data_IF_531561422035
#
_entry.id   IF_531561422035
#
_cell.length_a   1.000
_cell.length_b   1.000
_cell.length_c   1.000
_cell.angle_alpha   90.00
_cell.angle_beta   90.00
_cell.angle_gamma   90.00
#
_symmetry.space_group_name_H-M   'P 1'
#
loop_
_entity.id
_entity.type
_entity.pdbx_description
1 polymer ?
#
# COMPACT_ATOMS: atom_id res chain seq x y z
N UNK A 1 -4.44 22.69 -1.07
CA UNK A 1 -3.71 22.30 -2.06
C UNK A 1 -3.74 20.86 -2.31
N UNK A 2 -4.63 20.26 -3.33
CA UNK A 2 -5.24 19.07 -2.68
C UNK A 2 -3.90 18.18 -3.36
N UNK A 3 -3.20 17.45 -2.27
CA UNK A 3 -2.44 16.36 -3.24
C UNK A 3 -3.09 15.61 -3.86
N UNK A 4 -2.15 15.54 -4.94
CA UNK A 4 -2.10 14.32 -6.15
C UNK A 4 -2.96 13.13 -5.30
N UNK A 5 -3.49 12.56 -6.25
CA UNK A 5 -4.36 11.02 -5.73
C UNK A 5 -3.57 9.69 -6.02
N UNK A 6 -3.04 9.35 -5.65
CA UNK A 6 -2.48 7.56 -5.96
C UNK A 6 -3.60 7.12 -7.17
N UNK A 7 -4.62 7.81 -7.30
CA UNK A 7 -5.59 7.25 -8.29
C UNK A 7 -5.42 8.28 -9.83
N UNK A 8 -5.09 9.04 -9.63
CA UNK A 8 -3.81 9.97 -10.70
C UNK A 8 -2.39 9.09 -11.41
N UNK A 9 -1.92 8.93 -10.54
CA UNK A 9 -0.59 8.17 -10.89
C UNK A 9 -0.76 7.27 -11.23
N UNK A 10 -1.34 6.29 -10.65
CA UNK A 10 -1.40 4.29 -10.73
C UNK A 10 -2.13 4.18 -11.75
N UNK A 11 -2.42 4.06 -12.97
CA UNK A 11 -3.05 3.59 -14.47
C UNK A 11 -3.03 2.07 -14.13
N UNK A 12 -1.92 0.98 -13.75
CA UNK A 12 -1.55 -0.08 -13.71
C UNK A 12 -3.43 -0.52 -12.98
N UNK A 13 -3.85 -2.09 -13.48
CA UNK A 13 -5.08 -2.37 -12.78
C UNK A 13 -4.78 -3.62 -11.92
N UNK A 14 -3.21 -3.70 -11.90
CA UNK A 14 -3.41 -4.44 -10.42
C UNK A 14 -2.47 -3.22 -9.60
N UNK A 15 -1.69 -2.84 -9.80
CA UNK A 15 -1.25 -1.47 -8.75
C UNK A 15 -1.97 -0.83 -8.32
N UNK A 16 -3.85 -0.98 -8.87
CA UNK A 16 -4.68 -0.07 -8.53
C UNK A 16 -5.41 -0.72 -7.25
N UNK A 17 -5.58 -2.14 -7.46
CA UNK A 17 -5.75 -2.87 -6.46
C UNK A 17 -5.35 -2.94 -5.29
N UNK A 18 -3.57 -2.85 -5.16
CA UNK A 18 -2.77 -2.95 -4.43
C UNK A 18 -3.05 -1.41 -3.68
N UNK A 19 -3.34 -0.68 -4.01
CA UNK A 19 -3.11 1.17 -3.47
C UNK A 19 -4.83 1.10 -2.83
N UNK A 20 -5.98 0.89 -3.58
CA UNK A 20 -6.66 0.58 -3.04
C UNK A 20 -7.44 -0.38 -1.82
N UNK A 21 -6.15 -1.74 -1.68
CA UNK A 21 -6.40 -2.11 -0.26
C UNK A 21 -5.49 -1.48 0.93
N UNK A 22 -4.35 -0.59 0.43
CA UNK A 22 -3.59 0.08 1.36
C UNK A 22 -4.72 1.34 2.19
N UNK A 23 -5.53 2.00 1.14
CA UNK A 23 -6.34 3.01 0.94
C UNK A 23 -7.60 2.65 2.05
N UNK A 24 -7.97 1.82 2.57
CA UNK A 24 -9.19 1.10 3.10
C UNK A 24 -9.50 1.98 4.72
N UNK A 25 -10.71 2.27 4.79
CA UNK A 25 -10.86 3.20 6.43
C UNK A 25 -10.25 2.53 7.18
N UNK A 26 -10.30 1.15 7.69
CA UNK A 26 -10.41 0.62 8.87
C UNK A 26 -8.59 0.91 9.27
N UNK A 27 -7.76 0.69 8.53
CA UNK A 27 -5.99 0.79 9.07
C UNK A 27 -5.05 1.45 8.24
N UNK A 28 -4.86 2.54 8.54
CA UNK A 28 -3.46 3.17 8.94
C UNK A 28 -2.20 2.14 7.99
N UNK A 29 -2.25 0.93 8.46
CA UNK A 29 -0.84 0.16 8.34
C UNK A 29 -1.42 -1.42 8.14
N UNK A 30 -0.83 -1.60 6.66
CA UNK A 30 -1.65 -3.14 6.50
C UNK A 30 -0.54 -3.89 6.82
N UNK A 31 -0.07 -5.20 6.78
CA UNK A 31 0.65 -5.77 6.29
C UNK A 31 0.61 -6.77 4.76
N UNK A 32 1.80 -6.61 4.43
CA UNK A 32 1.83 -7.49 2.83
C UNK A 32 0.99 -8.59 2.51
N UNK A 33 1.33 -9.22 3.28
CA UNK A 33 -0.21 -10.58 3.24
C UNK A 33 -1.86 -10.33 3.47
N UNK A 34 -1.86 -9.29 4.06
CA UNK A 34 -3.00 -8.61 4.23
C UNK A 34 -3.49 -8.08 2.79
N UNK A 35 -2.53 -7.75 2.10
CA UNK A 35 -3.04 -6.59 0.82
C UNK A 35 -3.07 -7.77 -0.30
N UNK A 36 -2.26 -9.06 -0.34
CA UNK A 36 -1.95 -9.74 -1.23
C UNK A 36 -3.31 -10.27 -1.02
N UNK A 37 -3.76 -11.31 0.19
CA UNK A 37 -5.46 -12.07 0.47
C UNK A 37 -6.37 -10.96 0.02
N UNK A 38 -6.30 -9.65 0.29
CA UNK A 38 -7.67 -8.67 -0.40
C UNK A 38 -7.52 -8.78 -1.97
N UNK A 39 -6.27 -8.34 -2.18
CA UNK A 39 -6.49 -7.92 -3.98
C UNK A 39 -6.13 -9.43 -4.93
N UNK A 40 -5.90 -10.79 -4.17
CA UNK A 40 -5.97 -11.80 -4.73
C UNK A 40 -4.77 -12.16 -5.73
N UNK A 41 -3.67 -10.76 -5.35
CA UNK A 41 -2.08 -10.78 -5.95
C UNK A 41 -0.94 -11.73 -5.30
N UNK A 42 -0.57 -12.76 -5.75
CA UNK A 42 0.79 -13.44 -4.96
C UNK A 42 1.33 -12.04 -4.13
N UNK A 43 2.30 -12.56 -3.03
CA UNK A 43 3.06 -11.83 -2.17
C UNK A 43 4.15 -10.97 -2.72
N UNK A 44 5.04 -11.44 -3.48
CA UNK A 44 6.05 -10.96 -4.51
C UNK A 44 6.07 -10.23 -5.09
N UNK A 45 4.35 -10.20 -6.03
CA UNK A 45 3.78 -8.98 -6.95
C UNK A 45 3.93 -8.03 -6.58
N UNK A 46 3.08 -8.37 -5.36
CA UNK A 46 2.82 -7.29 -4.03
C UNK A 46 4.07 -6.70 -3.39
N UNK A 47 5.12 -7.04 -3.28
CA UNK A 47 6.23 -6.65 -2.87
C UNK A 47 6.93 -5.69 -3.90
N UNK A 48 6.93 -6.05 -5.31
CA UNK A 48 7.29 -5.32 -6.24
C UNK A 48 6.50 -4.01 -6.36
N UNK A 49 4.99 -4.41 -5.98
CA UNK A 49 4.43 -2.88 -6.49
C UNK A 49 4.51 -1.70 -5.63
N UNK A 50 5.14 -2.74 -4.07
CA UNK A 50 5.62 -1.60 -3.06
C UNK A 50 6.86 -1.22 -3.07
N UNK A 51 7.82 -1.76 -3.32
CA UNK A 51 8.95 -1.46 -3.85
C UNK A 51 8.86 -0.09 -4.60
N UNK A 52 8.46 -0.35 -6.21
CA UNK A 52 8.46 0.74 -7.22
C UNK A 52 8.47 1.46 -6.57
N UNK A 53 6.92 2.03 -5.64
CA UNK A 53 6.57 3.11 -4.97
C UNK A 53 7.01 3.34 -3.48
N UNK A 54 7.82 2.44 -3.30
CA UNK A 54 8.51 3.16 -1.86
C UNK A 54 9.04 4.88 -1.72
N UNK A 55 8.85 4.64 -0.61
CA UNK A 55 9.27 6.78 -0.66
C UNK A 55 8.73 7.79 -1.68
N UNK A 56 7.80 7.40 -2.65
CA UNK A 56 7.14 7.95 -3.46
C UNK A 56 5.12 8.45 -3.23
N UNK A 57 4.59 6.85 -3.28
CA UNK A 57 3.21 6.85 -2.29
C UNK A 57 3.25 6.13 -1.41
N UNK A 58 4.09 5.22 -0.66
CA UNK A 58 3.81 4.23 -0.21
C UNK A 58 5.52 4.13 0.98
N UNK A 59 4.80 3.82 2.08
CA UNK A 59 6.02 3.90 3.50
C UNK A 59 5.69 2.56 3.82
N UNK A 60 7.35 2.11 4.66
CA UNK A 60 7.12 0.81 5.40
C UNK A 60 7.44 1.43 6.86
N UNK A 61 7.10 0.56 7.42
CA UNK A 61 6.96 0.78 9.38
C UNK A 61 8.71 0.43 9.46
N UNK A 62 9.22 0.75 9.71
CA UNK A 62 10.86 0.20 10.63
C UNK A 62 10.18 -0.50 11.68
N UNK A 63 9.02 -0.57 12.43
CA UNK A 63 8.37 -0.99 13.47
C UNK A 63 7.56 -2.59 13.08
N UNK A 64 7.73 -3.72 13.06
CA UNK A 64 7.33 -4.85 12.31
C UNK A 64 6.10 -4.78 13.17
N UNK A 65 4.54 -5.82 12.71
CA UNK A 65 3.63 -6.03 13.82
C UNK A 65 4.18 -7.07 14.48
N UNK A 66 3.28 -7.28 15.53
CA UNK A 66 3.06 -7.99 16.98
C UNK A 66 4.24 -9.51 16.45
N UNK A 67 3.27 -9.64 15.08
CA UNK A 67 3.53 -11.05 14.53
C UNK A 67 5.28 -10.90 13.94
N UNK A 68 5.64 -10.20 13.24
CA UNK A 68 6.93 -9.94 12.46
C UNK A 68 6.86 -9.54 11.05
N UNK A 69 5.45 -9.70 10.80
CA UNK A 69 5.21 -9.19 9.31
C UNK A 69 5.78 -7.59 9.30
N UNK A 70 6.08 -7.37 7.99
CA UNK A 70 6.50 -5.95 7.62
C UNK A 70 4.75 -4.93 7.73
N UNK A 71 5.13 -3.73 7.80
CA UNK A 71 4.14 -3.01 7.72
C UNK A 71 3.90 -2.16 6.95
N UNK A 72 3.15 -1.70 6.20
CA UNK A 72 3.32 -0.43 4.79
C UNK A 72 1.76 0.06 4.52
N UNK A 73 2.22 1.07 4.52
CA UNK A 73 1.11 2.53 4.32
C UNK A 73 1.07 3.29 3.64
N UNK A 74 -0.01 3.87 3.06
CA UNK A 74 0.50 5.27 2.14
C UNK A 74 1.02 6.48 2.76
N UNK A 75 1.79 7.08 2.28
CA UNK A 75 3.09 7.98 2.80
C UNK A 75 2.04 9.48 2.95
N UNK A 76 1.16 10.12 2.33
CA UNK A 76 -0.13 10.56 2.80
C UNK A 76 -1.42 9.73 2.91
N UNK A 77 -1.94 9.80 3.81
CA UNK A 77 -3.47 10.16 3.07
C UNK A 77 -3.96 10.82 2.31
N UNK A 78 -3.83 10.41 0.97
CA UNK A 78 -4.45 11.04 -0.26
C UNK A 78 -5.60 11.51 0.26
N UNK A 79 -5.82 12.90 0.91
CA UNK A 79 -6.66 13.76 1.33
C UNK A 79 -6.94 13.24 2.84
N UNK A 80 -6.58 13.81 3.63
CA UNK A 80 -7.33 14.20 5.23
C UNK A 80 -6.76 14.92 5.24
#
# INVERSE_FOLDING_TARGET
>A
MFGMSWEEIITDPEERKVFAALDGPSYTWRTQSAVARQTGLPESRVAQILDKYNFKLTRRSEVPSISGQPLVGLIEKVGA
#
